data_IF_688277797315
#
_entry.id   IF_688277797315
#
_cell.length_a   1.000
_cell.length_b   1.000
_cell.length_c   1.000
_cell.angle_alpha   90.00
_cell.angle_beta   90.00
_cell.angle_gamma   90.00
#
_symmetry.space_group_name_H-M   'P 1'
#
loop_
_entity.id
_entity.type
_entity.pdbx_description
1 polymer ?
#
# COMPACT_ATOMS: atom_id res chain seq x y z
N UNK A 1 -3.85 -27.92 13.20
CA UNK A 1 -3.86 -26.67 14.37
C UNK A 1 -5.87 -26.69 14.31
N UNK A 2 -6.72 -26.34 15.07
CA UNK A 2 -7.98 -26.04 15.02
C UNK A 2 -8.55 -25.54 16.37
N UNK A 3 -9.14 -24.15 15.99
CA UNK A 3 -9.99 -23.71 17.37
C UNK A 3 -10.51 -24.58 17.80
N UNK A 4 -10.89 -23.66 19.21
CA UNK A 4 -11.70 -24.07 19.90
C UNK A 4 -13.42 -24.94 19.31
N UNK A 5 -13.75 -23.75 18.72
CA UNK A 5 -14.78 -24.26 17.01
C UNK A 5 -14.91 -25.04 16.14
N UNK A 6 -13.33 -26.33 15.96
CA UNK A 6 -13.07 -27.16 14.74
C UNK A 6 -13.09 -26.09 13.99
N UNK A 7 -12.31 -25.10 13.31
CA UNK A 7 -11.74 -24.55 12.24
C UNK A 7 -10.64 -24.49 12.48
N UNK A 8 -9.92 -24.49 11.11
CA UNK A 8 -8.32 -24.20 10.54
C UNK A 8 -7.88 -23.34 11.53
N UNK A 9 -6.72 -22.72 12.69
CA UNK A 9 -6.19 -22.17 12.45
C UNK A 9 -5.57 -20.72 12.06
N UNK A 10 -6.02 -19.71 11.37
CA UNK A 10 -5.47 -18.60 10.78
C UNK A 10 -4.42 -18.21 10.86
N UNK A 11 -4.31 -17.33 12.43
CA UNK A 11 -3.07 -17.02 13.05
C UNK A 11 -3.46 -16.94 14.56
N UNK A 12 -2.54 -16.47 15.27
CA UNK A 12 -2.37 -16.03 16.79
C UNK A 12 -2.23 -14.87 16.97
N UNK A 13 -3.24 -14.46 17.42
CA UNK A 13 -2.60 -13.23 17.73
C UNK A 13 -2.87 -12.39 19.32
N UNK A 14 -2.58 -11.14 19.84
CA UNK A 14 -1.88 -10.57 21.03
C UNK A 14 -2.46 -8.79 21.04
N UNK A 15 -3.46 -8.86 22.27
CA UNK A 15 -3.80 -7.46 22.45
C UNK A 15 -2.45 -6.67 23.25
N UNK A 16 -1.91 -5.93 22.67
CA UNK A 16 -1.04 -4.39 22.96
C UNK A 16 -1.75 -3.60 23.82
N UNK A 17 -1.36 -2.93 25.55
CA UNK A 17 -1.89 -1.93 25.98
C UNK A 17 -1.57 -0.11 25.11
N UNK A 18 -0.41 -0.41 24.82
CA UNK A 18 -0.02 0.99 24.09
C UNK A 18 0.53 0.50 22.63
N UNK A 19 0.86 1.74 21.61
CA UNK A 19 1.53 1.78 20.52
C UNK A 19 2.62 1.21 20.76
N UNK A 20 3.66 1.61 22.32
CA UNK A 20 5.21 1.20 22.40
C UNK A 20 5.14 0.06 22.80
N UNK A 21 4.14 -0.48 23.76
CA UNK A 21 4.65 -1.69 24.00
C UNK A 21 4.19 -2.64 22.54
N UNK A 22 3.43 -2.52 21.63
CA UNK A 22 3.26 -2.66 19.96
C UNK A 22 4.60 -3.00 19.43
N UNK A 23 5.35 -1.87 19.31
CA UNK A 23 6.66 -1.31 18.65
C UNK A 23 7.70 -2.41 19.38
N UNK A 24 7.69 -2.78 20.53
CA UNK A 24 8.68 -3.46 21.36
C UNK A 24 8.49 -5.10 20.77
N UNK A 25 6.93 -5.25 20.91
CA UNK A 25 6.83 -6.63 20.34
C UNK A 25 6.79 -6.72 18.82
N UNK A 26 6.92 -5.49 17.97
CA UNK A 26 6.97 -5.86 16.76
C UNK A 26 8.87 -6.43 16.38
N UNK A 27 9.30 -5.89 17.08
CA UNK A 27 10.88 -6.28 16.78
C UNK A 27 11.21 -7.28 17.82
N UNK A 28 10.54 -8.01 18.79
CA UNK A 28 10.70 -9.72 19.65
C UNK A 28 10.63 -10.55 17.79
N UNK A 29 9.32 -10.57 17.24
CA UNK A 29 8.72 -11.02 16.44
C UNK A 29 9.59 -11.00 15.54
N UNK A 30 9.86 -9.87 14.51
CA UNK A 30 11.19 -9.70 13.66
C UNK A 30 12.44 -10.47 14.07
N UNK A 31 12.93 -10.22 14.90
CA UNK A 31 14.07 -11.01 15.28
C UNK A 31 13.84 -12.56 15.81
N UNK A 32 13.05 -13.00 16.42
CA UNK A 32 12.60 -13.91 16.13
C UNK A 32 12.64 -14.73 14.56
N UNK A 33 12.67 -13.94 13.99
CA UNK A 33 12.86 -14.34 12.10
C UNK A 33 10.97 -14.74 11.60
N UNK A 34 10.16 -14.38 12.10
CA UNK A 34 8.78 -14.61 11.70
C UNK A 34 8.68 -13.73 10.04
N UNK A 35 8.19 -14.21 9.28
CA UNK A 35 8.23 -13.38 8.08
C UNK A 35 6.97 -13.23 7.48
N UNK A 36 5.73 -14.31 8.35
CA UNK A 36 4.19 -14.11 8.22
C UNK A 36 3.52 -13.54 9.18
N UNK A 37 3.32 -12.24 9.45
CA UNK A 37 3.20 -11.71 10.22
C UNK A 37 2.63 -10.54 10.09
N UNK A 38 1.46 -9.83 10.52
CA UNK A 38 1.43 -8.21 10.60
C UNK A 38 0.83 -7.49 11.99
N UNK A 39 0.65 -6.33 12.01
CA UNK A 39 0.35 -5.75 12.86
C UNK A 39 -0.38 -4.56 12.33
N UNK A 40 -1.75 -4.77 13.18
CA UNK A 40 -2.76 -3.60 13.23
C UNK A 40 -2.91 -2.80 14.47
N UNK A 41 -2.98 -1.42 13.93
CA UNK A 41 -3.12 -0.36 14.80
C UNK A 41 -4.23 1.05 14.03
N UNK A 42 -4.99 1.69 15.12
CA UNK A 42 -6.04 2.98 14.54
C UNK A 42 -5.27 4.09 13.84
N UNK A 43 -3.49 3.81 14.13
CA UNK A 43 -3.07 5.33 13.22
C UNK A 43 -1.53 4.76 12.98
N UNK A 44 -1.30 5.02 12.19
CA UNK A 44 0.46 4.66 11.81
C UNK A 44 1.18 5.67 12.87
N UNK A 45 1.84 4.06 13.26
CA UNK A 45 3.03 4.26 14.27
C UNK A 45 4.21 4.45 13.64
N UNK A 46 5.35 5.50 14.34
CA UNK A 46 6.27 5.98 13.60
C UNK A 46 7.45 5.00 13.74
N UNK A 47 8.01 4.66 12.23
CA UNK A 47 9.37 4.02 12.78
C UNK A 47 8.49 2.38 12.97
N UNK A 48 7.23 2.26 12.82
CA UNK A 48 6.83 0.64 12.70
C UNK A 48 7.49 -0.23 11.85
N UNK A 49 7.72 0.43 10.68
CA UNK A 49 7.75 -0.30 9.00
C UNK A 49 9.82 -0.82 9.45
N UNK A 50 10.01 -0.47 10.25
CA UNK A 50 11.69 -0.67 10.61
C UNK A 50 11.34 -1.70 12.12
N UNK A 51 10.96 -1.52 12.90
CA UNK A 51 10.61 -2.52 13.39
C UNK A 51 9.82 -3.79 13.34
N UNK A 52 9.29 -3.77 12.25
CA UNK A 52 8.94 -4.88 11.11
C UNK A 52 9.81 -5.45 10.13
N UNK A 53 10.77 -4.75 10.06
CA UNK A 53 11.73 -5.14 9.60
C UNK A 53 11.21 -5.30 7.88
N UNK A 54 9.87 -4.26 7.57
CA UNK A 54 9.93 -3.80 6.17
C UNK A 54 10.37 -2.76 5.21
N UNK A 55 10.92 -3.26 3.86
CA UNK A 55 11.66 -2.71 3.09
C UNK A 55 11.07 -1.20 1.94
N UNK A 56 11.41 -0.71 1.04
CA UNK A 56 10.66 -0.08 0.69
C UNK A 56 9.62 -0.54 -0.06
N UNK A 57 8.45 0.53 -0.06
CA UNK A 57 6.86 -0.04 -0.96
C UNK A 57 7.64 0.25 -2.30
N UNK A 58 7.48 -0.65 -3.22
CA UNK A 58 7.11 -0.14 -5.00
C UNK A 58 6.41 0.56 -5.36
N UNK A 59 5.82 1.22 -4.80
CA UNK A 59 4.20 2.21 -4.99
C UNK A 59 4.95 3.28 -5.59
N UNK A 60 6.16 3.56 -5.47
CA UNK A 60 6.95 5.08 -6.31
C UNK A 60 7.20 4.58 -7.48
N UNK A 61 7.92 3.55 -7.69
CA UNK A 61 7.87 3.39 -9.12
C UNK A 61 6.28 2.87 -9.62
N UNK A 62 4.95 2.79 -9.38
CA UNK A 62 4.47 2.30 -10.16
C UNK A 62 3.51 3.89 -10.19
N UNK A 63 3.91 4.63 -9.32
CA UNK A 63 3.54 6.49 -9.24
C UNK A 63 4.14 7.12 -10.64
N UNK A 64 5.57 6.54 -10.37
CA UNK A 64 6.42 7.36 -11.90
C UNK A 64 5.67 6.51 -13.11
N UNK A 65 5.79 5.47 -12.95
CA UNK A 65 5.38 5.01 -14.59
C UNK A 65 4.18 5.30 -14.99
N UNK A 66 3.16 5.54 -14.08
CA UNK A 66 1.92 6.34 -14.65
C UNK A 66 2.09 7.74 -14.44
N UNK A 67 3.04 8.40 -14.12
CA UNK A 67 3.18 10.13 -14.66
C UNK A 67 3.63 9.99 -15.76
N UNK A 68 4.91 9.29 -16.04
CA UNK A 68 5.66 9.17 -17.45
C UNK A 68 4.44 8.53 -18.71
N UNK A 69 3.34 7.76 -18.36
CA UNK A 69 2.46 7.33 -19.18
C UNK A 69 1.66 8.35 -19.51
N UNK A 70 1.02 9.60 -18.81
CA UNK A 70 0.29 10.82 -18.53
C UNK A 70 1.33 11.62 -19.14
N UNK A 71 2.81 12.05 -19.07
CA UNK A 71 3.12 13.20 -19.94
C UNK A 71 3.15 12.65 -21.83
N UNK A 72 3.45 11.25 -21.74
CA UNK A 72 3.66 10.52 -23.44
C UNK A 72 1.99 10.70 -23.90
N UNK A 73 0.95 10.71 -23.19
CA UNK A 73 -0.26 10.81 -23.57
C UNK A 73 -0.59 11.52 -24.16
N UNK A 74 -0.15 12.78 -23.25
CA UNK A 74 -0.23 14.51 -23.44
C UNK A 74 0.34 14.79 -24.89
N UNK A 75 1.52 14.77 -24.83
CA UNK A 75 2.18 15.03 -25.95
C UNK A 75 1.94 14.43 -27.10
N UNK A 76 1.49 13.15 -27.11
CA UNK A 76 0.76 12.90 -28.19
C UNK A 76 -0.42 13.24 -28.43
N UNK A 77 -1.22 13.39 -27.59
CA UNK A 77 -2.72 14.07 -27.90
C UNK A 77 -2.87 15.11 -28.39
N UNK A 78 -1.55 16.56 -28.33
CA UNK A 78 -1.39 17.31 -28.23
C UNK A 78 -0.54 17.71 -29.63
N UNK A 79 0.60 16.97 -29.81
CA UNK A 79 1.65 17.15 -31.35
C UNK A 79 0.62 16.68 -31.89
N UNK A 80 0.38 15.27 -31.59
CA UNK A 80 -0.47 14.36 -33.16
C UNK A 80 -1.44 15.09 -33.96
N UNK A 81 -2.19 15.65 -33.62
CA UNK A 81 -3.41 16.67 -34.23
C UNK A 81 -2.36 17.75 -34.44
N UNK A 82 -1.88 18.82 -33.49
CA UNK A 82 -1.32 19.98 -33.96
C UNK A 82 0.09 19.79 -34.87
N UNK A 83 0.73 19.02 -35.06
CA UNK A 83 1.72 19.34 -35.90
C UNK A 83 1.23 18.16 -37.40
N UNK A 84 0.89 17.13 -36.81
CA UNK A 84 1.01 16.00 -38.00
C UNK A 84 -0.55 15.37 -38.42
N UNK A 85 -1.55 15.77 -37.73
CA UNK A 85 -2.82 15.34 -38.83
C UNK A 85 -3.55 16.65 -39.58
N UNK A 86 -3.72 17.84 -38.95
CA UNK A 86 -4.44 18.78 -38.97
C UNK A 86 -3.71 20.00 -38.61
N UNK A 87 -2.35 20.71 -39.20
CA UNK A 87 -2.39 21.88 -38.42
C UNK A 87 -2.94 23.35 -38.88
N UNK A 88 -3.24 24.05 -37.13
CA UNK A 88 -4.54 25.13 -37.77
C UNK A 88 -3.63 26.28 -37.73
N UNK A 89 -2.98 27.25 -37.65
CA UNK A 89 -2.61 28.41 -37.69
C UNK A 89 -4.07 29.28 -36.99
N UNK A 90 -3.68 29.11 -35.67
CA UNK A 90 -5.09 30.27 -34.74
C UNK A 90 -4.03 31.36 -33.92
N UNK A 91 -4.36 32.58 -34.47
CA UNK A 91 -3.60 33.95 -34.15
C UNK A 91 -2.16 34.11 -34.24
N UNK A 92 -1.69 33.10 -35.68
CA UNK A 92 -0.29 33.48 -35.87
C UNK A 92 0.75 32.76 -34.64
N UNK A 93 0.11 31.81 -33.75
CA UNK A 93 1.22 30.93 -33.40
C UNK A 93 1.45 29.83 -33.70
N UNK A 94 2.69 29.19 -33.17
CA UNK A 94 3.20 28.22 -33.70
C UNK A 94 2.12 26.78 -33.65
N UNK A 95 2.16 26.56 -34.64
CA UNK A 95 1.48 24.79 -34.53
C UNK A 95 2.95 23.63 -34.14
N UNK A 96 4.06 23.88 -34.03
CA UNK A 96 5.20 23.01 -34.13
C UNK A 96 5.66 23.15 -32.68
N UNK A 97 6.95 22.82 -32.22
CA UNK A 97 7.33 22.04 -31.33
C UNK A 97 7.41 23.77 -30.10
N UNK A 98 7.56 24.64 -30.73
CA UNK A 98 7.64 26.15 -30.17
C UNK A 98 6.09 26.42 -29.31
N UNK A 99 5.55 25.36 -29.36
CA UNK A 99 4.13 25.70 -28.28
C UNK A 99 4.05 25.03 -27.58
N UNK A 100 4.95 24.45 -27.04
CA UNK A 100 5.23 23.87 -25.82
C UNK A 100 4.73 24.30 -24.66
N UNK A 101 4.75 25.55 -24.51
CA UNK A 101 4.72 26.45 -23.26
C UNK A 101 2.79 26.85 -23.31
N UNK A 102 1.74 26.66 -24.29
CA UNK A 102 0.38 26.74 -24.23
C UNK A 102 0.09 25.47 -24.00
N UNK A 103 0.68 24.04 -24.32
CA UNK A 103 0.14 22.62 -24.01
C UNK A 103 0.98 22.36 -22.24
N UNK A 104 1.67 22.60 -21.96
CA UNK A 104 1.85 22.31 -20.76
C UNK A 104 1.53 22.37 -19.65
N UNK A 105 0.17 23.17 -19.58
CA UNK A 105 -0.74 22.68 -18.54
C UNK A 105 -1.41 21.72 -18.45
N UNK A 106 -1.66 21.11 -19.85
CA UNK A 106 -2.46 20.23 -19.99
C UNK A 106 -1.24 18.94 -19.82
N UNK A 107 0.11 18.92 -20.01
CA UNK A 107 0.93 17.92 -19.88
C UNK A 107 1.26 17.49 -18.67
N UNK A 108 1.35 18.91 -17.78
CA UNK A 108 1.19 18.54 -15.93
C UNK A 108 -0.34 18.11 -15.46
N UNK A 109 -1.38 18.33 -15.88
CA UNK A 109 -2.61 17.89 -15.31
C UNK A 109 -2.88 16.41 -15.47
N UNK A 110 -2.35 16.22 -17.06
CA UNK A 110 -2.22 14.61 -17.80
C UNK A 110 -1.11 13.61 -16.74
N UNK A 111 -0.09 13.81 -16.67
CA UNK A 111 0.69 13.86 -15.43
C UNK A 111 0.16 13.14 -13.96
N UNK A 112 -0.39 14.11 -13.49
CA UNK A 112 -0.91 14.38 -12.03
C UNK A 112 -1.86 13.26 -12.14
N UNK A 113 -2.61 13.45 -13.15
CA UNK A 113 -3.89 12.28 -13.46
C UNK A 113 -3.41 10.71 -13.55
N UNK A 114 -2.42 10.70 -14.52
CA UNK A 114 -2.13 9.07 -14.38
C UNK A 114 -1.61 8.61 -13.22
N UNK A 115 -0.20 9.66 -12.66
CA UNK A 115 0.22 9.08 -11.43
C UNK A 115 -0.74 8.79 -10.31
N UNK A 116 -2.10 9.73 -10.13
CA UNK A 116 -3.16 10.05 -9.18
C UNK A 116 -3.94 8.39 -9.29
N UNK A 117 -4.10 8.37 -10.85
CA UNK A 117 -4.99 6.69 -10.90
C UNK A 117 -3.50 5.61 -10.62
N UNK A 118 -2.76 5.79 -10.48
CA UNK A 118 -1.71 4.31 -10.75
C UNK A 118 -1.71 4.70 -9.21
N UNK A 119 -0.83 5.28 -8.28
CA UNK A 119 -1.09 5.52 -7.17
C UNK A 119 -2.17 4.47 -6.54
N UNK A 120 -3.64 5.17 -6.32
CA UNK A 120 -4.27 4.83 -5.99
C UNK A 120 -4.92 3.51 -6.01
N UNK A 121 -4.82 2.45 -7.71
CA UNK A 121 -4.93 1.30 -7.71
C UNK A 121 -3.79 0.45 -7.78
N UNK A 122 -2.41 0.81 -7.80
CA UNK A 122 -1.57 0.09 -6.86
C UNK A 122 -1.24 -0.13 -5.30
N UNK A 123 -1.84 0.73 -5.07
CA UNK A 123 -2.47 0.94 -3.45
C UNK A 123 -3.30 0.08 -2.65
N UNK A 124 -4.25 0.36 -3.92
CA UNK A 124 -5.52 -0.95 -3.60
C UNK A 124 -5.00 -2.53 -4.20
N UNK A 125 -4.26 -2.78 -5.45
CA UNK A 125 -3.26 -4.23 -5.63
C UNK A 125 -2.56 -4.59 -4.74
N UNK A 126 -1.47 -4.07 -4.25
CA UNK A 126 -0.43 -4.35 -3.51
C UNK A 126 -1.06 -4.74 -2.10
N UNK A 127 -1.82 -4.31 -1.31
CA UNK A 127 -2.77 -4.00 0.03
C UNK A 127 -3.59 -5.35 -0.37
N UNK A 128 -3.47 -6.00 -1.14
CA UNK A 128 -4.74 -6.74 -1.71
C UNK A 128 -6.48 -6.25 -1.39
N UNK A 129 -6.44 -4.87 -1.68
CA UNK A 129 -7.98 -5.14 -1.65
C UNK A 129 -8.60 -4.58 -3.24
N UNK A 130 -9.60 -5.06 -3.38
CA UNK A 130 -10.70 -4.74 -2.08
C UNK A 130 -11.01 -6.13 -1.37
N UNK A 131 -11.08 -6.59 -0.57
CA UNK A 131 -10.64 -8.01 0.76
C UNK A 131 -11.86 -7.45 1.28
N UNK A 132 -13.24 -8.40 1.63
CA UNK A 132 -14.84 -7.51 2.06
C UNK A 132 -14.39 -8.78 3.28
N UNK A 133 -13.27 -9.98 3.29
CA UNK A 133 -13.85 -11.13 4.30
C UNK A 133 -11.70 -11.03 4.63
N UNK A 134 -11.73 -11.11 6.01
CA UNK A 134 -10.47 -11.21 6.67
C UNK A 134 -10.40 -11.81 7.70
N UNK A 135 -10.16 -13.65 8.04
CA UNK A 135 -10.35 -14.11 9.18
C UNK A 135 -10.05 -13.53 10.17
N UNK A 136 -9.26 -12.44 10.23
CA UNK A 136 -8.85 -11.80 11.62
C UNK A 136 -10.15 -11.31 12.13
N UNK A 137 -11.11 -11.05 11.37
CA UNK A 137 -12.13 -10.02 11.91
C UNK A 137 -13.71 -10.81 12.74
N UNK A 138 -13.37 -12.14 12.59
CA UNK A 138 -13.50 -13.17 13.24
C UNK A 138 -13.36 -13.41 15.22
N UNK A 139 -12.24 -12.45 15.44
CA UNK A 139 -11.74 -11.69 16.92
C UNK A 139 -12.84 -11.15 17.48
N UNK A 140 -13.74 -11.51 18.00
CA UNK A 140 -13.85 -10.31 19.06
C UNK A 140 -13.55 -8.71 19.31
N UNK A 141 -12.25 -8.97 20.03
CA UNK A 141 -11.51 -7.93 20.54
C UNK A 141 -11.52 -7.74 19.33
N UNK A 142 -10.68 -7.52 18.40
CA UNK A 142 -10.37 -7.32 16.90
C UNK A 142 -11.36 -6.40 16.80
N UNK A 143 -12.46 -5.80 17.01
CA UNK A 143 -13.99 -4.88 16.90
C UNK A 143 -12.81 -3.61 17.30
N UNK A 144 -12.25 -3.84 18.18
CA UNK A 144 -11.67 -2.55 18.91
C UNK A 144 -10.51 -1.95 17.58
N UNK A 145 -9.56 -2.42 16.69
CA UNK A 145 -8.72 -1.84 15.95
C UNK A 145 -8.57 -0.76 15.77
N UNK A 146 -9.68 0.06 14.99
CA UNK A 146 -10.10 1.24 14.44
C UNK A 146 -9.91 2.26 15.65
N UNK A 147 -10.58 2.28 17.25
CA UNK A 147 -10.55 3.36 18.18
C UNK A 147 -9.31 3.12 19.18
N UNK A 148 -9.33 1.82 19.88
CA UNK A 148 -8.10 1.89 20.86
C UNK A 148 -7.19 0.40 21.21
N UNK A 149 -7.72 -0.41 19.99
CA UNK A 149 -6.90 -1.66 20.27
C UNK A 149 -5.46 -1.42 19.26
N UNK A 150 -4.49 -2.29 19.97
CA UNK A 150 -3.33 -2.54 19.02
C UNK A 150 -3.09 -3.78 19.18
N UNK A 151 -2.75 -4.55 17.89
CA UNK A 151 -2.96 -6.00 17.75
C UNK A 151 -1.51 -6.09 16.82
N UNK A 152 -1.03 -7.60 17.12
CA UNK A 152 -0.06 -8.01 16.64
C UNK A 152 -0.53 -9.98 16.12
N UNK A 153 -0.47 -10.04 14.60
CA UNK A 153 -1.21 -11.09 14.27
C UNK A 153 0.23 -12.13 13.65
N UNK A 154 0.37 -13.24 14.43
CA UNK A 154 1.36 -14.39 13.84
C UNK A 154 0.11 -15.36 12.87
N UNK A 155 0.85 -15.42 11.45
CA UNK A 155 0.11 -16.31 10.70
C UNK A 155 0.42 -18.13 11.08
N UNK A 156 -0.70 -19.06 10.90
CA UNK A 156 -0.08 -20.13 10.85
C UNK A 156 0.44 -20.69 10.00
N UNK A 157 0.40 -19.79 8.47
CA UNK A 157 1.12 -20.44 7.55
C UNK A 157 2.59 -20.01 7.40
N UNK A 158 2.75 -19.25 8.74
CA UNK A 158 4.76 -19.29 8.63
C UNK A 158 5.14 -20.65 9.26
N UNK A 159 6.43 -21.11 8.25
CA UNK A 159 7.67 -21.90 8.30
C UNK A 159 8.07 -22.11 9.83
N UNK A 160 8.08 -20.95 10.52
CA UNK A 160 8.55 -20.99 12.01
C UNK A 160 6.64 -21.44 13.09
N UNK A 161 6.09 -21.63 12.90
CA UNK A 161 4.84 -21.23 13.47
C UNK A 161 4.70 -22.59 14.40
N UNK A 162 5.05 -21.87 15.52
CA UNK A 162 4.45 -23.49 16.57
C UNK A 162 3.61 -23.03 17.26
N UNK A 163 2.81 -23.45 18.00
CA UNK A 163 1.63 -23.32 19.44
C UNK A 163 2.28 -22.15 20.24
N UNK A 164 3.15 -23.47 21.24
CA UNK A 164 3.92 -23.06 22.20
C UNK A 164 5.05 -21.46 22.09
N UNK A 165 5.70 -21.65 20.97
CA UNK A 165 6.96 -20.98 21.00
C UNK A 165 5.78 -19.46 20.63
N UNK A 166 4.99 -19.34 19.58
CA UNK A 166 4.16 -18.44 19.37
C UNK A 166 3.49 -17.88 20.38
N UNK A 167 3.00 -18.80 21.60
CA UNK A 167 2.39 -18.38 22.73
C UNK A 167 3.64 -17.41 23.74
N UNK A 168 4.65 -18.06 23.93
CA UNK A 168 5.41 -17.88 24.60
C UNK A 168 6.02 -16.14 24.13
N UNK A 169 6.10 -16.03 22.95
CA UNK A 169 6.95 -14.81 22.06
C UNK A 169 5.36 -13.68 22.05
N UNK A 170 4.11 -13.97 22.45
CA UNK A 170 2.92 -12.88 22.14
C UNK A 170 2.73 -12.44 23.58
N UNK A 171 3.06 -13.20 24.45
CA UNK A 171 3.06 -13.22 26.27
C UNK A 171 4.05 -11.94 26.48
#
# INVERSE_FOLDING_TARGET
MKTPFGHKVYAMAAEYPSAAALYEAAKRVRDAGFRRWDVYSPFPIHGMDEAMGLGKSWLSGWVLFGGVSGLLTAALVEFGPSWGLYPVNVHGKPWNFWTVPAFFPIMFELTVLFGAFASFFAMLGMNGLPRWYHPIFNWERFSRVTNDGFFLAIEARDPRFTEAGVRELLE
#
